data_IF_220288317814
#
_entry.id   IF_220288317814
#
_cell.length_a   1.000
_cell.length_b   1.000
_cell.length_c   1.000
_cell.angle_alpha   90.00
_cell.angle_beta   90.00
_cell.angle_gamma   90.00
#
_symmetry.space_group_name_H-M   'P 1'
#
loop_
_entity.id
_entity.type
_entity.pdbx_description
1 polymer ?
#
# COMPACT_ATOMS: atom_id res chain seq x y z
N UNK A 1 -31.83 18.60 72.79
CA UNK A 1 -32.64 18.68 71.25
C UNK A 1 -31.85 18.06 70.66
N UNK A 2 -32.42 16.96 69.56
CA UNK A 2 -31.60 16.44 68.86
C UNK A 2 -31.75 16.88 67.47
N UNK A 3 -30.79 17.33 66.57
CA UNK A 3 -31.01 17.31 65.26
C UNK A 3 -29.13 17.73 64.64
N UNK A 4 -28.91 16.67 63.57
CA UNK A 4 -29.42 15.62 62.90
C UNK A 4 -28.40 15.57 61.60
N UNK A 5 -27.46 14.68 61.55
CA UNK A 5 -26.74 14.18 60.51
C UNK A 5 -27.32 14.33 59.14
N UNK A 6 -27.25 14.79 58.24
CA UNK A 6 -27.91 14.93 57.08
C UNK A 6 -26.35 14.16 56.48
N UNK A 7 -26.44 12.84 55.88
CA UNK A 7 -25.42 12.09 54.88
C UNK A 7 -26.01 12.15 53.87
N UNK A 8 -24.93 12.14 53.40
CA UNK A 8 -25.09 12.70 51.65
C UNK A 8 -24.82 11.61 50.66
N UNK A 9 -25.86 10.69 50.18
CA UNK A 9 -25.31 9.55 49.30
C UNK A 9 -24.58 10.17 47.83
N UNK A 10 -23.41 10.57 47.62
CA UNK A 10 -23.18 10.33 46.52
C UNK A 10 -23.52 9.10 45.24
N UNK A 11 -24.33 9.31 44.55
CA UNK A 11 -24.98 8.15 43.56
C UNK A 11 -23.53 7.99 42.48
N UNK A 12 -23.02 6.98 42.18
CA UNK A 12 -22.25 7.00 40.97
C UNK A 12 -23.14 6.71 39.37
N UNK A 13 -21.85 7.89 38.97
CA UNK A 13 -22.07 7.97 37.90
C UNK A 13 -21.13 7.13 37.21
N UNK A 14 -21.50 5.93 36.05
CA UNK A 14 -20.73 5.07 35.74
C UNK A 14 -21.23 5.51 34.12
N UNK A 15 -19.82 6.16 33.70
CA UNK A 15 -20.40 6.25 32.16
C UNK A 15 -20.39 4.68 31.54
N UNK A 16 -21.39 4.71 30.65
CA UNK A 16 -21.59 3.39 29.84
C UNK A 16 -20.58 3.71 28.76
N UNK A 17 -19.19 3.18 28.68
CA UNK A 17 -18.66 2.83 27.88
C UNK A 17 -19.23 1.93 26.45
N UNK A 18 -20.37 2.94 25.61
CA UNK A 18 -20.98 2.66 24.53
C UNK A 18 -19.37 1.32 23.74
N UNK A 19 -19.32 -0.02 23.92
CA UNK A 19 -18.65 -0.21 22.58
C UNK A 19 -19.27 0.10 20.90
N UNK A 20 -18.57 1.35 20.44
CA UNK A 20 -19.40 1.70 19.66
C UNK A 20 -18.40 0.26 18.72
N UNK A 21 -19.02 -0.53 18.18
CA UNK A 21 -18.66 -1.39 16.90
C UNK A 21 -17.74 -0.49 16.00
N UNK A 22 -16.66 -0.78 15.32
CA UNK A 22 -16.11 0.13 14.38
C UNK A 22 -17.02 -0.76 13.25
N UNK A 23 -17.16 0.08 12.67
CA UNK A 23 -17.65 -1.02 11.15
C UNK A 23 -16.45 -1.85 10.52
N UNK A 24 -17.30 -2.86 10.23
CA UNK A 24 -16.30 -4.16 9.95
C UNK A 24 -15.74 -2.93 8.70
N UNK A 25 -14.30 -3.62 8.48
CA UNK A 25 -13.18 -3.39 7.57
C UNK A 25 -14.15 -3.85 6.35
N UNK A 26 -13.82 -3.27 5.50
CA UNK A 26 -14.53 -3.75 3.71
C UNK A 26 -13.63 -4.75 3.38
N UNK A 27 -14.27 -6.09 2.83
CA UNK A 27 -13.10 -7.50 2.85
C UNK A 27 -12.27 -6.77 1.81
N UNK A 28 -11.24 -7.30 1.88
CA UNK A 28 -10.14 -7.08 1.30
C UNK A 28 -10.00 -8.23 -0.17
N UNK A 29 -10.13 -7.33 -1.45
CA UNK A 29 -10.01 -8.55 -2.51
C UNK A 29 -8.98 -9.74 -2.50
N UNK A 30 -9.43 -10.55 -3.03
CA UNK A 30 -8.65 -11.84 -3.42
C UNK A 30 -7.31 -11.00 -4.38
N UNK A 31 -6.36 -11.70 -3.30
CA UNK A 31 -4.87 -11.62 -4.46
C UNK A 31 -4.62 -11.58 -5.62
N UNK A 32 -4.98 -12.93 -6.22
CA UNK A 32 -4.84 -12.92 -7.32
C UNK A 32 -5.89 -11.95 -7.97
N UNK A 33 -6.75 -11.59 -8.09
CA UNK A 33 -7.40 -11.03 -9.02
C UNK A 33 -7.16 -9.76 -8.69
N UNK A 34 -6.61 -9.02 -7.61
CA UNK A 34 -5.84 -7.77 -7.54
C UNK A 34 -4.70 -7.25 -8.26
N UNK A 35 -3.83 -8.52 -8.25
CA UNK A 35 -2.91 -8.74 -9.30
C UNK A 35 -3.08 -8.25 -10.42
N UNK A 36 -4.34 -9.19 -11.40
CA UNK A 36 -4.65 -8.91 -12.43
C UNK A 36 -5.12 -7.54 -12.90
N UNK A 37 -6.12 -7.11 -11.91
CA UNK A 37 -6.77 -5.49 -12.02
C UNK A 37 -5.20 -5.03 -11.86
N UNK A 38 -4.33 -5.04 -11.12
CA UNK A 38 -3.30 -4.20 -11.26
C UNK A 38 -2.55 -3.93 -12.61
N UNK A 39 -1.99 -5.33 -13.31
CA UNK A 39 -1.44 -5.35 -14.41
C UNK A 39 -2.30 -4.56 -15.46
N UNK A 40 -3.87 -4.98 -15.14
CA UNK A 40 -4.64 -4.12 -16.15
C UNK A 40 -4.83 -2.62 -16.62
N UNK A 41 -4.70 -2.00 -14.95
CA UNK A 41 -4.57 -0.41 -14.94
C UNK A 41 -2.78 -0.32 -15.18
N UNK A 42 -1.88 -0.88 -14.83
CA UNK A 42 -0.72 -0.34 -15.55
C UNK A 42 -0.67 -0.33 -16.63
N UNK A 43 -1.27 -1.42 -17.47
CA UNK A 43 -0.78 -1.14 -19.43
C UNK A 43 -1.86 -0.80 -19.88
N UNK A 44 -2.98 -0.03 -18.91
CA UNK A 44 -3.73 1.41 -19.35
C UNK A 44 -3.40 2.38 -18.84
N UNK A 45 -2.34 2.51 -17.80
CA UNK A 45 -1.73 3.69 -17.63
C UNK A 45 -0.25 4.08 -18.68
N UNK A 46 0.86 2.66 -18.96
CA UNK A 46 1.21 2.94 -19.72
C UNK A 46 0.97 3.37 -21.56
N UNK A 47 -0.25 3.46 -21.90
CA UNK A 47 -0.49 3.79 -23.03
C UNK A 47 -1.24 5.05 -23.24
N UNK A 48 -1.48 5.92 -21.85
CA UNK A 48 -2.23 7.14 -21.77
C UNK A 48 -1.24 8.20 -20.75
N UNK A 49 -0.60 7.65 -20.10
CA UNK A 49 0.20 7.97 -18.55
C UNK A 49 1.63 7.78 -19.15
N UNK A 50 2.42 8.44 -19.83
CA UNK A 50 4.24 8.07 -19.91
C UNK A 50 4.62 8.96 -18.50
N UNK A 51 5.28 8.06 -18.16
CA UNK A 51 6.57 8.08 -17.00
C UNK A 51 6.84 9.64 -16.49
N UNK A 52 6.78 10.27 -17.19
CA UNK A 52 7.28 11.67 -17.13
C UNK A 52 5.76 12.44 -16.31
N UNK A 53 4.61 11.92 -15.60
CA UNK A 53 3.91 12.75 -14.94
C UNK A 53 4.69 13.17 -13.52
N UNK A 54 5.47 14.29 -13.72
CA UNK A 54 5.72 15.08 -12.75
C UNK A 54 4.42 16.28 -12.62
N UNK A 55 3.38 16.34 -12.26
CA UNK A 55 2.93 17.38 -11.46
C UNK A 55 2.32 18.33 -12.28
N UNK A 56 1.63 18.05 -14.02
CA UNK A 56 0.94 19.16 -14.99
C UNK A 56 -0.11 20.38 -13.83
N UNK A 57 0.35 21.05 -13.45
CA UNK A 57 -0.09 22.19 -12.86
C UNK A 57 -1.26 22.82 -13.57
N UNK A 58 -1.82 22.59 -14.77
CA UNK A 58 -2.76 22.52 -16.00
C UNK A 58 -3.90 21.53 -15.37
N UNK A 59 -4.73 21.68 -14.58
CA UNK A 59 -5.43 20.62 -14.09
C UNK A 59 -6.74 20.52 -14.92
N UNK A 60 -6.44 20.27 -16.08
CA UNK A 60 -7.39 19.81 -16.80
C UNK A 60 -6.30 17.84 -17.23
N UNK A 61 -6.63 17.21 -16.95
CA UNK A 61 -6.42 15.58 -16.78
C UNK A 61 -7.68 15.34 -17.69
N UNK A 62 -7.60 15.25 -18.94
CA UNK A 62 -8.47 14.31 -19.81
C UNK A 62 -8.49 13.06 -19.36
N UNK A 63 -9.02 12.11 -18.56
CA UNK A 63 -9.18 11.20 -17.56
C UNK A 63 -9.59 10.17 -19.00
N UNK A 64 -8.77 9.42 -19.30
CA UNK A 64 -9.30 8.42 -20.55
C UNK A 64 -10.15 7.48 -19.89
N UNK A 65 -11.22 7.00 -21.10
CA UNK A 65 -11.94 5.88 -19.93
C UNK A 65 -11.57 4.71 -19.51
N UNK A 66 -10.66 4.05 -20.66
CA UNK A 66 -9.82 2.83 -20.18
C UNK A 66 -9.12 3.30 -18.64
N UNK A 67 -8.65 4.00 -18.25
CA UNK A 67 -8.08 4.20 -16.78
C UNK A 67 -9.02 4.31 -15.67
N UNK A 68 -10.30 4.92 -16.18
CA UNK A 68 -11.35 4.96 -15.37
C UNK A 68 -12.13 3.97 -15.55
N UNK A 69 -12.37 2.80 -15.67
CA UNK A 69 -12.69 1.16 -16.05
C UNK A 69 -11.45 0.57 -15.06
N UNK A 70 -10.30 0.74 -15.46
CA UNK A 70 -9.59 -0.22 -14.55
C UNK A 70 -9.41 0.38 -12.89
N UNK A 71 -9.44 1.85 -12.97
CA UNK A 71 -9.50 2.16 -11.33
C UNK A 71 -10.94 2.10 -10.46
N UNK A 72 -11.70 1.67 -11.29
CA UNK A 72 -13.20 1.65 -10.70
C UNK A 72 -12.90 -0.22 -10.32
N UNK A 73 -12.31 -0.86 -11.18
CA UNK A 73 -12.08 -2.55 -10.55
C UNK A 73 -11.27 -3.01 -9.61
N UNK A 74 -10.48 -1.79 -9.52
CA UNK A 74 -9.53 -1.80 -8.59
C UNK A 74 -10.21 -1.54 -6.98
N UNK A 75 -11.29 -0.55 -7.20
CA UNK A 75 -11.80 0.41 -5.91
C UNK A 75 -12.75 -0.79 -5.76
N UNK A 76 -13.44 -0.91 -6.72
CA UNK A 76 -14.61 -2.03 -6.14
C UNK A 76 -14.61 -3.33 -5.91
N UNK A 77 -13.13 -4.08 -6.01
CA UNK A 77 -13.07 -4.97 -5.54
C UNK A 77 -11.60 -5.24 -4.26
N UNK A 78 -11.71 -3.82 -4.13
CA UNK A 78 -11.11 -4.05 -2.41
C UNK A 78 -9.91 -4.77 -2.56
N UNK A 79 -9.19 -3.69 -3.22
CA UNK A 79 -7.57 -4.02 -3.47
C UNK A 79 -6.85 -2.90 -3.24
N UNK A 80 -7.35 -2.16 -2.84
CA UNK A 80 -6.79 -0.56 -2.55
C UNK A 80 -5.97 -1.44 -0.83
N UNK A 81 -4.75 -0.66 -0.79
CA UNK A 81 -4.12 -0.99 0.20
C UNK A 81 -3.97 0.06 1.26
N UNK A 82 -4.40 0.69 2.22
CA UNK A 82 -4.92 1.43 3.60
C UNK A 82 -3.57 1.59 4.34
N UNK A 83 -3.92 3.14 4.90
CA UNK A 83 -2.96 2.83 6.23
C UNK A 83 -3.60 2.12 7.42
N UNK A 84 -4.57 1.20 7.61
CA UNK A 84 -4.96 -0.08 8.96
C UNK A 84 -4.19 -1.06 8.43
N UNK A 85 -3.82 -1.44 7.08
CA UNK A 85 -3.43 -1.85 6.31
C UNK A 85 -1.63 -2.31 6.77
N UNK A 86 -1.36 -0.79 7.20
CA UNK A 86 0.44 -0.82 7.23
C UNK A 86 0.25 -0.46 8.82
N UNK A 87 -0.60 -1.36 9.25
CA UNK A 87 -0.46 -0.54 11.10
C UNK A 87 0.80 -1.38 11.48
N UNK A 88 0.83 -2.73 10.94
CA UNK A 88 1.83 -3.86 11.59
C UNK A 88 3.74 -3.49 10.88
N UNK A 89 3.57 -2.32 9.58
CA UNK A 89 4.89 -2.39 9.02
C UNK A 89 6.21 -2.24 9.73
N UNK A 90 5.86 -0.90 11.15
CA UNK A 90 6.98 -0.74 11.87
C UNK A 90 7.76 -1.71 12.90
N UNK A 91 5.94 -2.45 13.56
CA UNK A 91 6.95 -3.90 13.96
C UNK A 91 7.49 -4.67 13.21
N UNK A 92 6.82 -5.08 12.25
CA UNK A 92 7.68 -6.03 11.23
C UNK A 92 8.96 -5.37 10.69
N UNK A 93 9.44 -4.74 10.51
CA UNK A 93 10.78 -3.84 10.73
C UNK A 93 11.70 -3.98 11.16
N UNK A 94 11.06 -3.42 13.24
CA UNK A 94 12.16 -4.21 14.04
C UNK A 94 12.15 -5.22 14.04
N UNK A 95 11.22 -6.71 13.72
CA UNK A 95 11.84 -7.72 14.20
C UNK A 95 12.76 -7.85 12.76
N UNK A 96 12.35 -7.77 11.55
CA UNK A 96 13.18 -8.24 10.33
C UNK A 96 14.67 -7.53 11.00
N UNK A 97 14.93 -6.63 11.25
CA UNK A 97 16.44 -6.23 11.29
C UNK A 97 16.72 -5.43 10.09
N UNK A 98 17.80 -4.52 9.60
CA UNK A 98 18.24 -3.68 8.17
C UNK A 98 18.22 -5.52 7.43
N UNK A 99 17.80 -5.70 6.33
CA UNK A 99 18.46 -7.11 5.61
C UNK A 99 19.04 -6.46 3.57
N UNK A 100 19.56 -7.29 2.95
CA UNK A 100 19.91 -6.96 1.64
C UNK A 100 18.97 -8.14 0.93
N UNK A 101 18.65 -7.94 -0.33
CA UNK A 101 17.90 -8.90 -1.26
C UNK A 101 18.82 -10.07 -1.21
N UNK A 102 18.34 -11.29 -1.35
CA UNK A 102 19.05 -12.77 -1.52
C UNK A 102 19.80 -12.69 -2.77
N UNK A 103 21.03 -12.53 -3.31
CA UNK A 103 20.98 -12.72 -4.84
C UNK A 103 21.46 -14.32 -5.10
N UNK A 104 20.21 -15.05 -5.03
CA UNK A 104 20.45 -16.11 -5.75
C UNK A 104 19.44 -17.05 -6.78
N UNK A 105 19.91 -18.06 -6.87
CA UNK A 105 19.33 -18.84 -8.20
C UNK A 105 19.40 -17.84 -9.66
N UNK A 106 19.00 -18.33 -10.50
CA UNK A 106 19.20 -17.78 -11.98
C UNK A 106 19.21 -16.12 -12.31
N UNK A 107 20.09 -15.99 -12.63
CA UNK A 107 20.31 -14.40 -12.90
C UNK A 107 19.20 -13.92 -14.00
N UNK A 108 18.04 -12.78 -13.73
CA UNK A 108 16.88 -12.31 -14.62
C UNK A 108 17.58 -10.57 -14.94
N UNK A 109 16.51 -10.44 -15.76
CA UNK A 109 17.02 -9.06 -16.99
C UNK A 109 16.76 -8.38 -15.22
N UNK A 110 17.04 -6.68 -15.22
CA UNK A 110 16.72 -5.59 -13.93
C UNK A 110 15.15 -5.58 -13.65
N UNK A 111 14.64 -5.83 -12.58
CA UNK A 111 12.99 -5.77 -12.73
C UNK A 111 12.94 -5.49 -11.78
N UNK A 112 11.42 -4.90 -11.62
CA UNK A 112 10.61 -3.76 -10.81
C UNK A 112 9.91 -4.69 -10.55
N UNK A 113 9.32 -4.60 -8.64
CA UNK A 113 8.19 -4.97 -8.52
C UNK A 113 7.16 -4.71 -8.08
N UNK A 114 6.27 -4.20 -8.61
CA UNK A 114 4.61 -3.46 -8.43
C UNK A 114 4.30 -4.13 -7.03
N UNK A 115 4.87 -3.35 -5.81
CA UNK A 115 3.87 -3.88 -4.63
C UNK A 115 3.15 -3.63 -4.16
N UNK A 116 2.26 -2.72 -4.72
CA UNK A 116 0.52 -2.18 -4.28
C UNK A 116 0.51 -0.48 -4.49
N UNK A 117 -0.83 -0.11 -4.66
CA UNK A 117 -1.34 0.85 -4.48
C UNK A 117 -2.18 1.56 -2.89
N UNK A 118 -1.59 2.78 -2.95
CA UNK A 118 -1.36 3.30 -1.52
C UNK A 118 -2.65 4.39 -1.63
N UNK A 119 -3.62 4.73 -0.57
CA UNK A 119 -4.57 5.14 -0.57
C UNK A 119 -4.34 6.46 0.23
N UNK A 120 -3.62 6.68 1.60
CA UNK A 120 -3.18 7.50 1.88
C UNK A 120 -2.21 8.73 1.63
N UNK A 121 -2.38 8.22 0.61
CA UNK A 121 -0.76 9.70 -0.32
C UNK A 121 0.26 9.63 0.19
N UNK A 122 0.93 10.79 0.36
CA UNK A 122 2.16 11.04 0.47
C UNK A 122 2.79 10.41 1.93
N UNK A 123 1.80 9.99 2.97
CA UNK A 123 2.26 9.75 4.32
C UNK A 123 2.73 7.90 4.50
N UNK A 124 1.40 7.48 3.91
CA UNK A 124 1.48 6.31 4.02
C UNK A 124 2.38 5.30 2.78
N UNK A 125 2.71 6.66 1.49
CA UNK A 125 4.01 5.82 0.64
C UNK A 125 5.39 6.33 1.26
N UNK A 126 5.53 6.94 2.70
CA UNK A 126 6.69 7.35 2.76
C UNK A 126 7.14 6.30 4.22
N UNK A 127 5.98 6.19 4.75
CA UNK A 127 6.34 4.50 5.46
C UNK A 127 6.78 3.54 4.72
N UNK A 128 5.97 3.19 3.72
CA UNK A 128 6.37 1.66 2.86
C UNK A 128 7.65 2.02 2.64
N UNK A 129 7.85 3.05 1.70
CA UNK A 129 9.37 3.48 1.42
C UNK A 129 10.00 3.20 2.27
N UNK A 130 10.28 3.91 3.73
CA UNK A 130 11.47 3.43 4.37
C UNK A 130 11.77 2.28 5.01
N UNK A 131 10.43 2.09 5.37
CA UNK A 131 10.87 0.39 5.19
C UNK A 131 11.15 -0.88 4.07
N UNK A 132 10.89 -0.80 2.70
CA UNK A 132 11.64 -1.24 1.72
C UNK A 132 13.34 -0.84 1.84
N UNK A 133 13.17 0.17 2.09
CA UNK A 133 14.27 0.82 2.20
C UNK A 133 15.57 0.44 3.11
N UNK A 134 14.84 0.05 4.31
CA UNK A 134 15.23 -0.48 5.34
C UNK A 134 15.85 -2.00 5.30
N UNK A 135 15.11 -2.78 4.18
CA UNK A 135 15.38 -3.93 3.42
C UNK A 135 16.43 -4.19 2.47
N UNK A 136 17.05 -2.99 1.82
CA UNK A 136 17.76 -3.14 0.74
C UNK A 136 17.56 -2.49 0.14
N UNK A 137 16.15 -2.33 -0.68
CA UNK A 137 15.46 -1.94 -1.97
C UNK A 137 15.46 -0.59 -2.04
N UNK A 138 15.63 -0.19 -3.77
CA UNK A 138 15.22 1.14 -4.24
C UNK A 138 14.19 1.43 -4.21
N UNK A 139 12.69 2.10 -3.98
CA UNK A 139 11.99 2.40 -4.33
C UNK A 139 11.52 3.66 -5.10
N UNK A 140 10.39 3.64 -5.88
CA UNK A 140 9.91 4.54 -6.33
C UNK A 140 8.45 4.63 -6.36
N UNK A 141 8.11 5.79 -6.07
CA UNK A 141 6.42 5.36 -6.02
C UNK A 141 5.69 6.78 -7.23
N UNK A 142 4.68 6.36 -8.07
CA UNK A 142 4.14 6.94 -8.96
C UNK A 142 2.16 7.35 -8.62
N UNK A 143 1.63 8.45 -9.14
CA UNK A 143 0.00 9.19 -9.24
C UNK A 143 0.00 7.46 -9.67
N UNK A 144 -1.57 7.05 -8.87
CA UNK A 144 -2.04 6.71 -9.91
C UNK A 144 -3.65 7.05 -9.89
N UNK A 145 -4.28 7.68 -11.10
CA UNK A 145 -5.37 8.85 -11.10
C UNK A 145 -6.69 7.76 -10.13
N UNK A 146 -6.74 8.30 -9.43
CA UNK A 146 -8.12 8.26 -8.17
C UNK A 146 -8.05 6.67 -7.36
N UNK A 147 -6.76 6.44 -7.60
CA UNK A 147 -6.35 5.44 -6.69
C UNK A 147 -4.99 5.66 -5.32
N UNK A 148 -4.51 6.92 -5.46
CA UNK A 148 -3.21 7.19 -4.81
C UNK A 148 -2.19 7.02 -5.36
N UNK A 149 -1.00 6.25 -4.82
CA UNK A 149 -0.04 5.90 -5.17
C UNK A 149 0.39 4.63 -5.45
N UNK A 150 1.02 4.06 -6.50
CA UNK A 150 1.67 2.52 -6.66
C UNK A 150 2.89 2.81 -6.29
N UNK A 151 3.26 1.86 -5.90
CA UNK A 151 4.84 1.65 -5.14
C UNK A 151 5.59 0.78 -5.79
N UNK A 152 6.72 0.92 -5.96
CA UNK A 152 7.53 0.03 -6.79
C UNK A 152 8.99 -0.02 -6.08
N UNK A 153 9.63 -1.48 -6.39
CA UNK A 153 10.67 -1.80 -5.74
C UNK A 153 11.28 -2.68 -6.04
N UNK A 154 12.99 -2.35 -6.32
CA UNK A 154 13.55 -3.23 -6.93
C UNK A 154 15.28 -1.88 -7.88
N UNK A 155 15.68 -2.31 -9.03
CA UNK A 155 15.23 -3.29 -9.32
C UNK A 155 16.36 -4.81 -9.15
N UNK A 156 15.03 -5.46 -9.40
CA UNK A 156 15.93 -6.97 -8.74
C UNK A 156 16.98 -7.91 -9.96
N UNK A 157 17.77 -8.31 -9.60
CA UNK A 157 18.68 -9.07 -10.51
C UNK A 157 18.94 -10.94 -10.65
N UNK A 158 18.54 -11.09 -9.26
CA UNK A 158 17.82 -12.81 -9.85
C UNK A 158 16.93 -13.64 -9.61
N UNK A 159 16.27 -14.74 -9.27
CA UNK A 159 15.13 -15.33 -8.87
C UNK A 159 14.82 -15.16 -7.55
N UNK A 160 15.79 -15.47 -6.75
CA UNK A 160 15.55 -15.73 -5.17
C UNK A 160 15.41 -13.80 -4.63
N UNK A 161 15.86 -13.04 -5.43
CA UNK A 161 15.72 -11.89 -5.01
C UNK A 161 14.16 -11.30 -5.51
N UNK A 162 13.62 -11.71 -6.36
CA UNK A 162 12.24 -11.65 -7.07
C UNK A 162 11.30 -11.91 -6.38
N UNK A 163 11.92 -13.01 -5.57
CA UNK A 163 11.20 -14.36 -4.48
C UNK A 163 10.50 -13.59 -3.30
N UNK A 164 11.90 -13.07 -2.77
CA UNK A 164 12.14 -12.45 -1.61
C UNK A 164 11.09 -11.32 -1.19
N UNK A 165 11.67 -10.56 -2.65
CA UNK A 165 10.87 -9.19 -2.60
C UNK A 165 9.33 -8.86 -2.67
N UNK A 166 8.84 -10.34 -3.37
CA UNK A 166 7.09 -10.27 -3.26
C UNK A 166 6.78 -11.15 -1.69
N UNK A 167 7.69 -11.77 -1.32
CA UNK A 167 7.40 -12.58 -0.02
C UNK A 167 6.99 -11.95 1.05
N UNK A 168 8.29 -10.72 0.98
CA UNK A 168 8.35 -9.47 1.61
C UNK A 168 7.46 -8.52 1.70
N UNK A 169 7.19 -8.34 0.69
CA UNK A 169 5.55 -7.77 0.10
C UNK A 169 4.28 -7.80 1.03
N UNK A 170 4.07 -9.32 0.64
CA UNK A 170 3.31 -10.18 1.20
C UNK A 170 2.85 -10.13 2.61
N UNK A 171 4.05 -9.79 3.26
CA UNK A 171 4.25 -9.89 4.71
C UNK A 171 4.46 -8.63 5.48
N UNK A 172 4.20 -7.15 4.49
CA UNK A 172 4.22 -6.40 4.64
C UNK A 172 2.86 -5.75 4.70
N UNK A 173 2.03 -6.35 4.29
CA UNK A 173 0.63 -6.34 4.16
C UNK A 173 0.50 -5.67 2.14
N UNK A 174 0.78 -6.74 1.62
CA UNK A 174 0.71 -6.22 0.30
C UNK A 174 0.85 -7.61 -0.80
N UNK A 175 0.07 -8.36 -0.88
CA UNK A 175 -0.23 -9.63 -0.83
C UNK A 175 -0.36 -9.73 -2.72
N UNK A 176 -1.03 -9.31 -3.30
CA UNK A 176 -0.64 -8.94 -4.72
C UNK A 176 0.42 -8.64 -5.66
N UNK A 177 1.32 -8.58 -5.02
CA UNK A 177 3.17 -8.18 -5.71
C UNK A 177 3.24 -8.95 -6.56
N UNK A 178 3.81 -7.94 -7.41
CA UNK A 178 4.09 -8.86 -8.70
C UNK A 178 5.13 -8.31 -9.68
N UNK A 179 6.08 -9.33 -10.29
CA UNK A 179 7.01 -8.63 -11.21
C UNK A 179 6.49 -7.34 -12.00
N UNK A 180 7.12 -6.33 -12.47
CA UNK A 180 6.66 -5.19 -13.41
C UNK A 180 7.61 -5.30 -14.32
N UNK A 181 7.06 -5.85 -15.60
CA UNK A 181 7.87 -5.35 -16.98
C UNK A 181 7.49 -3.97 -17.54
N UNK A 182 7.02 -3.60 -16.58
CA UNK A 182 6.10 -1.98 -17.49
C UNK A 182 6.87 -0.63 -17.10
N UNK A 183 7.08 -1.02 -15.37
CA UNK A 183 8.17 0.20 -15.02
C UNK A 183 9.59 -0.59 -15.06
N UNK A 184 10.73 0.54 -15.94
CA UNK A 184 12.32 0.39 -15.34
C UNK A 184 12.62 1.50 -14.31
N UNK A 185 13.26 1.37 -13.39
CA UNK A 185 13.74 2.53 -12.56
C UNK A 185 14.63 3.56 -13.30
N UNK A 186 14.98 3.25 -14.60
CA UNK A 186 16.03 4.09 -14.88
C UNK A 186 15.67 3.60 -16.71
N UNK A 187 15.32 4.76 -17.40
CA UNK A 187 15.82 5.12 -18.98
C UNK A 187 16.31 6.60 -18.94
N UNK A 188 17.26 6.43 -18.88
CA UNK A 188 18.14 7.69 -19.94
C UNK A 188 18.10 6.99 -21.02
#
# INVERSE_FOLDING_TARGET
MRAGTVLVLIAGLLPLLGCASLPPRPPRGDPANCRVLFQNYDRAASLFQPYTYSARLDGRSTQTPALSVASNAIISNGCLTTTADLKGLESLQMKLGPRKPAESGAPIPPTAVHVGILTGGFSDAGRATAFFQSQGYETRTIGAEKLGRRLYIGPVRSEGALDQAIALAAEAGFPSAYPSDLFHFWKY
#
